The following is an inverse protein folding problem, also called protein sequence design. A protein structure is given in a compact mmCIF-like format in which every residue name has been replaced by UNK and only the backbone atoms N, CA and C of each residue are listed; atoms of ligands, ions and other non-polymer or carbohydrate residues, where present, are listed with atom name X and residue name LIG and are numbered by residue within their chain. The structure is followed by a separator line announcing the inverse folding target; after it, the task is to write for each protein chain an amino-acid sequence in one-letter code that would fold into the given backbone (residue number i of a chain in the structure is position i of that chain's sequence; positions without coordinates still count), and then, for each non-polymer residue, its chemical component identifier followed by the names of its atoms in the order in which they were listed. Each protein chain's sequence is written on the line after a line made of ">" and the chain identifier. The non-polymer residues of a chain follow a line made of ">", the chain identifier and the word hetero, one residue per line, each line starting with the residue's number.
data_IF_037231812917
#
_entry.id   IF_037231812917
#
_cell.length_a   1.000
_cell.length_b   1.000
_cell.length_c   1.000
_cell.angle_alpha   90.00
_cell.angle_beta   90.00
_cell.angle_gamma   90.00
#
_symmetry.space_group_name_H-M   'P 1'
#
loop_
_entity.id
_entity.type
_entity.pdbx_description
1 polymer ?
#
# COMPACT_ATOMS: atom_id res chain seq x y z
N UNK A 1 -25.89 -0.07 43.52
CA UNK A 1 -24.71 -1.02 42.84
C UNK A 1 -25.62 -1.43 41.60
N UNK A 2 -25.09 -2.04 41.25
CA UNK A 2 -25.46 -2.51 39.21
C UNK A 2 -25.18 -0.85 38.24
N UNK A 3 -24.28 -0.87 37.41
CA UNK A 3 -23.09 -1.56 37.23
C UNK A 3 -22.02 -1.00 36.34
N UNK A 4 -20.45 -1.00 36.58
CA UNK A 4 -19.31 -0.50 36.16
C UNK A 4 -19.18 -1.42 35.67
N UNK A 5 -19.91 -2.33 34.50
CA UNK A 5 -19.43 -3.34 33.37
C UNK A 5 -19.45 -3.09 31.79
N UNK A 6 -18.92 -2.79 31.27
CA UNK A 6 -19.16 -2.50 29.96
C UNK A 6 -18.30 -1.91 28.92
N UNK A 7 -17.47 -1.11 29.52
CA UNK A 7 -16.43 0.13 28.97
C UNK A 7 -15.19 -0.03 29.14
N UNK A 8 -14.36 -1.32 29.98
CA UNK A 8 -13.28 -2.00 30.13
C UNK A 8 -12.86 -2.57 28.89
N UNK A 9 -13.47 -3.47 28.46
CA UNK A 9 -13.40 -4.74 27.35
C UNK A 9 -12.40 -3.69 25.78
N UNK A 10 -13.06 -2.75 25.66
CA UNK A 10 -13.02 -1.93 24.59
C UNK A 10 -11.39 -1.45 24.37
N UNK A 11 -11.92 -0.45 25.43
CA UNK A 11 -10.20 0.14 25.97
C UNK A 11 -9.20 -1.28 26.24
N UNK A 12 -9.32 -2.45 26.75
CA UNK A 12 -8.28 -3.01 26.73
C UNK A 12 -7.90 -3.66 25.04
N UNK A 13 -8.56 -3.91 24.49
CA UNK A 13 -8.92 -4.29 23.19
C UNK A 13 -8.05 -3.43 22.25
N UNK A 14 -8.26 -1.87 22.58
CA UNK A 14 -6.67 -0.70 21.66
C UNK A 14 -5.68 -0.87 21.98
N UNK A 15 -6.00 -1.09 23.14
CA UNK A 15 -4.36 -1.43 24.10
C UNK A 15 -3.39 -2.53 23.74
N UNK A 16 -4.02 -3.44 23.41
CA UNK A 16 -3.93 -5.05 23.19
C UNK A 16 -3.10 -4.75 21.83
N UNK A 17 -4.25 -4.34 20.70
CA UNK A 17 -3.67 -3.90 19.57
C UNK A 17 -2.37 -3.04 19.42
N UNK A 18 -2.38 -1.89 20.01
CA UNK A 18 -1.68 -0.65 20.37
C UNK A 18 0.08 -1.26 20.33
N UNK A 19 -0.02 -1.74 21.36
CA UNK A 19 1.06 -2.90 21.76
C UNK A 19 1.43 -3.67 21.18
N UNK A 20 0.62 -4.57 20.90
CA UNK A 20 1.01 -5.69 19.42
C UNK A 20 1.75 -5.18 18.10
N UNK A 21 1.20 -3.75 17.78
CA UNK A 21 2.10 -3.11 16.77
C UNK A 21 3.74 -2.44 17.40
N UNK A 22 3.45 -2.13 18.11
CA UNK A 22 4.87 -1.71 18.65
C UNK A 22 6.06 -2.81 18.68
N UNK A 23 5.66 -4.17 19.07
CA UNK A 23 6.47 -5.09 19.10
C UNK A 23 6.71 -5.74 17.24
N UNK A 24 6.21 -5.37 16.28
CA UNK A 24 6.22 -5.86 15.27
C UNK A 24 6.71 -4.92 14.06
N UNK A 25 7.63 -4.32 14.33
CA UNK A 25 8.55 -3.97 13.02
C UNK A 25 9.28 -4.49 11.92
N UNK A 26 8.73 -5.65 12.24
CA UNK A 26 8.95 -6.49 10.55
C UNK A 26 8.44 -6.35 9.90
N UNK A 27 8.62 -6.18 8.40
CA UNK A 27 8.22 -5.77 7.41
C UNK A 27 7.26 -6.96 6.93
N UNK A 28 6.40 -6.11 6.59
CA UNK A 28 5.00 -7.18 6.20
C UNK A 28 4.58 -6.79 5.22
N UNK A 29 5.37 -8.00 3.96
CA UNK A 29 5.05 -8.08 2.83
C UNK A 29 3.56 -7.52 2.24
N UNK A 30 3.60 -6.96 1.09
CA UNK A 30 2.44 -6.89 0.63
C UNK A 30 1.54 -7.68 0.35
N UNK A 31 0.20 -7.95 1.15
CA UNK A 31 -0.89 -8.66 0.55
C UNK A 31 -0.72 -9.47 -0.95
N UNK A 32 -0.82 -10.40 -1.35
CA UNK A 32 -0.86 -10.74 -2.90
C UNK A 32 -1.88 -10.21 -3.55
N UNK A 33 -1.80 -9.80 -4.77
CA UNK A 33 -2.97 -9.16 -5.33
C UNK A 33 -2.92 -10.15 -6.52
N UNK A 34 -3.66 -11.15 -6.58
CA UNK A 34 -3.95 -11.91 -8.20
C UNK A 34 -2.97 -13.51 -7.70
N UNK A 35 -2.02 -13.24 -6.33
CA UNK A 35 -1.13 -14.22 -6.47
C UNK A 35 0.38 -13.57 -6.31
N UNK A 36 0.53 -12.37 -6.63
CA UNK A 36 1.49 -11.36 -7.08
C UNK A 36 2.03 -10.35 -5.51
N UNK A 37 2.72 -10.67 -4.71
CA UNK A 37 3.09 -10.17 -3.56
C UNK A 37 4.24 -9.04 -3.47
N UNK A 38 5.45 -9.52 -3.54
CA UNK A 38 6.75 -8.39 -3.59
C UNK A 38 6.89 -8.22 -5.00
N UNK A 39 6.42 -9.30 -5.92
CA UNK A 39 6.78 -8.71 -7.39
C UNK A 39 5.96 -7.75 -8.17
N UNK A 40 5.40 -7.31 -7.36
CA UNK A 40 4.57 -5.99 -7.89
C UNK A 40 5.45 -4.79 -7.58
N UNK A 41 6.24 -4.55 -6.80
CA UNK A 41 7.28 -3.36 -6.17
C UNK A 41 8.76 -3.34 -7.60
N UNK A 42 8.62 -2.24 -7.97
CA UNK A 42 9.70 -1.82 -8.71
C UNK A 42 11.06 -1.49 -7.60
N UNK A 43 11.81 -1.58 -7.50
CA UNK A 43 13.02 -1.31 -7.46
C UNK A 43 13.98 -0.94 -7.80
N UNK A 44 14.84 -0.10 -7.23
CA UNK A 44 15.90 0.85 -8.04
C UNK A 44 17.16 -0.12 -8.28
N UNK A 45 17.73 -0.46 -9.55
CA UNK A 45 18.68 -1.31 -10.15
C UNK A 45 20.10 -0.57 -9.01
N UNK A 46 20.09 0.96 -9.02
CA UNK A 46 21.47 1.53 -8.84
C UNK A 46 21.00 2.90 -8.18
N UNK A 47 22.02 3.45 -6.95
CA UNK A 47 21.78 4.97 -6.78
C UNK A 47 21.93 5.86 -8.29
N UNK A 48 20.77 7.06 -7.53
CA UNK A 48 20.38 7.83 -9.23
C UNK A 48 19.39 8.46 -9.11
N UNK A 49 19.15 9.69 -9.97
CA UNK A 49 17.93 9.89 -10.16
C UNK A 49 16.95 8.99 -11.48
N UNK A 50 15.66 8.66 -11.22
CA UNK A 50 14.93 8.08 -12.40
C UNK A 50 14.27 8.82 -13.30
N UNK A 51 14.20 8.74 -14.25
CA UNK A 51 13.99 9.09 -15.51
C UNK A 51 12.78 8.18 -16.23
N UNK A 52 11.39 8.28 -16.21
CA UNK A 52 10.18 7.90 -16.53
C UNK A 52 10.08 8.17 -18.07
N UNK A 53 9.51 6.73 -18.53
CA UNK A 53 9.33 6.81 -20.04
C UNK A 53 7.44 6.37 -19.63
N UNK A 54 6.80 6.35 -18.72
CA UNK A 54 5.53 6.32 -18.55
C UNK A 54 4.90 6.92 -17.60
N UNK A 55 3.43 7.14 -17.46
CA UNK A 55 2.65 7.62 -16.51
C UNK A 55 2.07 6.58 -15.36
N UNK A 56 1.83 7.23 -14.74
CA UNK A 56 0.40 6.66 -13.59
C UNK A 56 -0.63 6.57 -13.96
N UNK A 57 -1.51 5.10 -14.36
CA UNK A 57 -2.24 4.62 -14.90
C UNK A 57 -2.18 4.35 -15.97
N UNK A 58 -0.86 4.06 -16.79
CA UNK A 58 -0.61 3.58 -18.32
C UNK A 58 -0.62 1.98 -17.83
N UNK A 59 -1.10 1.32 -18.77
CA UNK A 59 -0.84 0.07 -18.97
C UNK A 59 0.32 -0.58 -20.02
N UNK A 60 1.07 -1.58 -18.93
CA UNK A 60 2.18 -1.96 -19.63
C UNK A 60 2.48 -3.33 -19.84
N UNK A 61 3.18 -4.08 -20.97
CA UNK A 61 3.39 -5.57 -20.90
C UNK A 61 4.87 -5.90 -20.49
N UNK A 62 4.97 -6.89 -20.09
CA UNK A 62 6.40 -8.09 -19.39
C UNK A 62 7.35 -7.12 -20.20
N UNK A 63 8.55 -7.06 -19.67
CA UNK A 63 9.95 -6.26 -20.17
C UNK A 63 9.76 -5.23 -21.13
N UNK A 64 8.58 -4.38 -20.84
CA UNK A 64 8.39 -3.20 -21.28
C UNK A 64 9.36 -2.55 -20.52
N UNK A 65 10.32 -1.31 -21.12
CA UNK A 65 11.24 -0.68 -20.71
C UNK A 65 9.99 1.05 -20.27
N UNK A 66 10.20 0.66 -18.66
CA UNK A 66 9.31 1.85 -17.98
C UNK A 66 10.00 3.11 -17.70
N UNK A 67 11.44 3.13 -17.83
CA UNK A 67 12.97 4.11 -17.35
C UNK A 67 14.25 3.69 -17.18
N UNK A 68 14.66 4.50 -16.81
CA UNK A 68 16.27 4.25 -16.15
C UNK A 68 16.34 5.19 -15.34
N UNK A 69 18.04 4.30 -14.86
CA UNK A 69 18.59 5.29 -13.98
C UNK A 69 20.35 5.00 -14.22
N UNK A 70 20.52 6.38 -14.73
CA UNK A 70 21.78 6.69 -15.39
C UNK A 70 21.57 5.58 -16.69
N UNK A 71 22.68 4.05 -16.74
CA UNK A 71 22.80 3.58 -17.93
C UNK A 71 21.96 2.16 -17.67
N UNK A 72 21.18 1.67 -16.41
CA UNK A 72 20.30 1.10 -16.69
C UNK A 72 18.53 1.17 -16.64
N UNK A 73 18.16 -0.01 -16.92
CA UNK A 73 16.68 -0.17 -17.68
C UNK A 73 15.74 -0.39 -16.69
N UNK A 74 14.70 0.04 -16.08
CA UNK A 74 13.44 -0.41 -15.26
C UNK A 74 12.89 -0.99 -16.38
N UNK A 75 12.28 -2.53 -16.15
CA UNK A 75 11.29 -3.17 -17.39
C UNK A 75 10.29 -3.63 -16.27
N UNK A 76 9.19 -3.92 -16.87
CA UNK A 76 7.93 -4.11 -16.38
C UNK A 76 8.08 -6.23 -15.77
N UNK A 77 7.96 -6.22 -14.49
CA UNK A 77 8.24 -7.31 -13.93
C UNK A 77 6.97 -8.40 -14.79
N UNK A 78 5.63 -7.86 -15.32
CA UNK A 78 4.35 -7.96 -15.42
C UNK A 78 3.50 -6.89 -16.22
N UNK A 79 2.82 -8.02 -16.91
CA UNK A 79 1.69 -7.04 -17.46
C UNK A 79 0.55 -6.69 -16.51
N UNK A 80 0.34 -5.33 -16.69
CA UNK A 80 -0.47 -4.72 -15.60
C UNK A 80 -0.39 -3.39 -15.64
N UNK A 81 -0.52 -2.77 -14.60
CA UNK A 81 -1.14 -0.96 -14.80
C UNK A 81 -0.08 -0.12 -14.01
N UNK A 82 0.53 0.92 -14.07
CA UNK A 82 1.62 1.71 -13.47
C UNK A 82 0.30 2.56 -12.09
N UNK A 83 0.84 2.10 -11.07
CA UNK A 83 0.30 2.70 -9.75
C UNK A 83 1.06 3.48 -8.79
N UNK A 84 2.20 3.06 -8.83
CA UNK A 84 2.81 3.92 -8.26
C UNK A 84 4.13 4.24 -8.88
N UNK A 85 4.74 5.76 -8.99
CA UNK A 85 6.37 5.94 -9.22
C UNK A 85 6.82 7.16 -8.44
N UNK A 86 8.02 7.15 -7.92
CA UNK A 86 8.95 7.82 -7.73
C UNK A 86 9.48 8.98 -8.11
N UNK A 87 8.93 10.42 -7.44
CA UNK A 87 9.17 11.62 -8.34
C UNK A 87 10.46 11.74 -8.73
N UNK A 88 10.81 12.11 -10.13
CA UNK A 88 11.85 12.18 -10.54
C UNK A 88 13.43 12.64 -10.09
N UNK A 89 12.85 14.24 -9.32
CA UNK A 89 14.00 14.24 -8.49
C UNK A 89 14.47 13.95 -7.46
N UNK A 90 13.96 12.78 -7.24
CA UNK A 90 14.42 11.98 -5.67
C UNK A 90 15.34 11.43 -5.76
N UNK A 91 16.50 11.50 -5.29
CA UNK A 91 17.83 10.61 -5.31
C UNK A 91 17.45 9.30 -4.66
N UNK A 92 17.63 8.19 -5.86
CA UNK A 92 17.09 6.67 -5.04
C UNK A 92 18.54 6.20 -4.67
N UNK A 93 18.25 4.68 -3.94
CA UNK A 93 19.02 3.89 -3.47
C UNK A 93 18.93 2.63 -4.09
N UNK A 94 19.82 1.86 -4.48
CA UNK A 94 19.68 1.10 -5.14
C UNK A 94 19.34 -0.16 -3.80
N UNK A 95 18.12 -0.77 -4.66
CA UNK A 95 17.19 -2.14 -3.97
C UNK A 95 15.95 -0.95 -3.33
N UNK A 96 15.93 0.62 -3.39
CA UNK A 96 14.67 1.03 -2.92
C UNK A 96 13.85 1.08 -3.44
N UNK A 97 12.18 1.42 -3.34
CA UNK A 97 10.89 1.23 -3.68
C UNK A 97 10.96 2.70 -5.02
N UNK A 98 10.72 2.46 -5.84
CA UNK A 98 10.45 2.98 -6.86
C UNK A 98 8.93 3.20 -7.72
N UNK A 99 8.64 2.02 -7.03
CA UNK A 99 7.14 2.55 -8.20
C UNK A 99 6.63 1.14 -7.52
N UNK A 100 5.42 0.57 -8.19
CA UNK A 100 4.60 -0.48 -7.84
C UNK A 100 3.99 -0.66 -9.32
N UNK A 101 3.50 -1.89 -9.84
CA UNK A 101 2.41 -2.16 -11.08
C UNK A 101 1.06 -3.15 -10.35
N UNK A 102 0.21 -3.03 -10.80
CA UNK A 102 -0.94 -3.92 -10.77
C UNK A 102 -1.22 -4.66 -11.52
N UNK A 103 -1.44 -6.10 -11.07
CA UNK A 103 -1.47 -6.71 -12.32
C UNK A 103 -2.77 -6.59 -12.62
N UNK A 104 -3.92 -6.57 -11.83
CA UNK A 104 -5.27 -5.85 -12.26
C UNK A 104 -5.57 -5.57 -13.53
N UNK A 105 -5.47 -5.62 -14.86
CA UNK A 105 -6.04 -4.57 -15.51
C UNK A 105 -7.45 -4.39 -15.67
N UNK A 106 -7.79 -3.35 -14.37
CA UNK A 106 -9.31 -3.28 -13.82
C UNK A 106 -9.13 -1.87 -13.26
N UNK A 107 -9.89 -0.91 -13.63
CA UNK A 107 -10.55 0.64 -12.70
C UNK A 107 -10.57 0.15 -11.52
N UNK A 108 -11.06 -1.01 -10.75
CA UNK A 108 -11.12 -1.04 -9.46
C UNK A 108 -10.72 -0.44 -8.44
N UNK A 109 -9.62 0.51 -8.64
CA UNK A 109 -8.55 1.72 -7.82
C UNK A 109 -9.47 2.76 -7.45
N UNK A 110 -10.56 3.45 -8.46
CA UNK A 110 -12.05 4.11 -8.37
C UNK A 110 -12.49 3.70 -7.55
N UNK A 111 -12.63 2.59 -6.75
CA UNK A 111 -13.51 2.61 -5.87
C UNK A 111 -13.32 2.22 -5.00
N UNK A 112 -13.87 2.59 -3.62
CA UNK A 112 -13.76 2.59 -2.17
C UNK A 112 -13.21 1.54 -1.27
N UNK A 113 -12.12 0.87 -0.98
CA UNK A 113 -11.71 -0.25 -0.90
C UNK A 113 -12.85 -0.77 0.59
N UNK A 114 -13.00 -2.13 0.83
CA UNK A 114 -14.18 -2.83 1.60
C UNK A 114 -13.26 -2.34 2.97
N UNK A 115 -11.76 -2.91 2.66
CA UNK A 115 -11.25 -2.25 4.56
C UNK A 115 -11.44 -0.87 4.56
N UNK A 116 -11.57 0.28 3.74
CA UNK A 116 -11.71 1.96 3.78
C UNK A 116 -13.23 2.06 4.08
N UNK A 117 -14.04 0.92 3.72
CA UNK A 117 -15.60 1.05 3.99
C UNK A 117 -15.90 0.41 5.34
N UNK A 118 -15.00 -0.64 5.72
CA UNK A 118 -15.02 -0.94 6.88
C UNK A 118 -14.68 -0.16 8.47
N UNK A 119 -13.43 0.47 8.01
CA UNK A 119 -12.97 1.84 9.04
C UNK A 119 -13.81 2.81 8.85
N UNK A 120 -14.35 3.14 7.77
CA UNK A 120 -15.37 4.11 7.92
C UNK A 120 -17.03 3.80 8.97
N UNK A 121 -17.38 2.39 8.56
CA UNK A 121 -18.45 1.83 9.01
C UNK A 121 -18.44 1.73 11.03
N UNK A 122 -16.89 1.28 11.22
CA UNK A 122 -16.57 1.16 12.35
C UNK A 122 -16.62 2.66 13.48
N UNK A 123 -16.01 3.80 12.86
CA UNK A 123 -16.20 5.01 13.24
C UNK A 123 -17.44 5.46 13.09
N UNK A 124 -18.36 5.01 12.47
CA UNK A 124 -19.80 5.73 12.36
C UNK A 124 -20.49 4.85 13.48
N UNK A 125 -20.16 3.87 13.93
CA UNK A 125 -20.72 3.01 14.93
C UNK A 125 -20.44 4.01 16.23
N UNK A 126 -19.23 3.60 16.28
CA UNK A 126 -18.28 4.76 17.14
C UNK A 126 -19.37 6.01 18.15
N UNK A 127 -19.32 6.62 16.48
CA UNK A 127 -20.02 8.16 16.86
C UNK A 127 -21.50 7.93 17.15
N UNK A 128 -22.00 6.81 16.89
CA UNK A 128 -23.94 6.83 17.07
C UNK A 128 -24.05 6.50 18.41
N UNK A 129 -23.20 5.27 19.13
CA UNK A 129 -22.96 4.80 20.03
C UNK A 129 -22.53 6.15 21.68
N UNK A 130 -21.57 6.97 21.27
CA UNK A 130 -21.37 7.98 22.08
C UNK A 130 -22.63 8.92 22.06
N UNK A 131 -23.30 9.21 20.67
CA UNK A 131 -24.92 10.16 20.59
C UNK A 131 -25.65 10.00 21.30
N UNK A 132 -26.04 8.62 21.68
CA UNK A 132 -27.08 7.81 22.27
C UNK A 132 -26.74 7.20 23.77
N UNK A 133 -25.92 7.86 24.54
CA UNK A 133 -25.62 7.86 25.83
C UNK A 133 -25.47 9.09 26.85
#
# INVERSE_FOLDING_TARGET
>A
MIGLCHRNEKRAFLRKSYKRWESNREYRPPEPVEGRGDERVLRSPKDGQVHWNVEIGESVVRNQTLGSIAEETINAPFDGVVRGLIHPLVMTKQNMKIGDIDPRRTDNWRYISDKALSIGGGVLEAVFSCLKS
#
